data_IF_825672291596
#
_entry.id   IF_825672291596
#
_cell.length_a   1.000
_cell.length_b   1.000
_cell.length_c   1.000
_cell.angle_alpha   90.00
_cell.angle_beta   90.00
_cell.angle_gamma   90.00
#
_symmetry.space_group_name_H-M   'P 1'
#
loop_
_entity.id
_entity.type
_entity.pdbx_description
1 polymer ?
#
# COMPACT_ATOMS: atom_id res chain seq x y z
N UNK A 1 12.97 8.11 -13.04
CA UNK A 1 12.38 6.40 -12.55
C UNK A 1 11.50 6.81 -11.22
N UNK A 2 10.12 6.63 -10.89
CA UNK A 2 9.34 6.87 -9.97
C UNK A 2 9.65 6.42 -8.96
N UNK A 3 10.38 7.08 -8.07
CA UNK A 3 10.46 6.35 -7.21
C UNK A 3 9.25 6.16 -5.88
N UNK A 4 9.00 4.97 -5.37
CA UNK A 4 8.01 4.95 -4.16
C UNK A 4 8.32 5.90 -3.33
N UNK A 5 7.63 6.44 -2.42
CA UNK A 5 8.07 7.02 -1.62
C UNK A 5 6.85 6.99 -0.40
N UNK A 6 6.94 6.45 0.68
CA UNK A 6 5.39 6.94 2.06
C UNK A 6 5.85 6.61 3.30
N UNK A 7 5.02 6.65 4.10
CA UNK A 7 5.13 6.58 5.71
C UNK A 7 4.61 5.72 6.17
N UNK A 8 4.31 5.29 7.56
CA UNK A 8 3.59 4.45 8.26
C UNK A 8 2.34 5.78 8.63
N UNK A 9 1.45 5.17 9.33
CA UNK A 9 0.09 5.64 9.49
C UNK A 9 0.11 6.61 11.21
N UNK A 10 1.57 6.23 11.61
CA UNK A 10 1.71 6.10 12.98
C UNK A 10 2.49 7.83 12.53
N UNK A 11 3.42 8.22 11.27
CA UNK A 11 4.19 9.28 11.41
C UNK A 11 5.75 8.87 11.46
N UNK A 12 6.28 7.85 12.33
CA UNK A 12 7.46 7.47 12.62
C UNK A 12 8.69 6.74 11.91
N UNK A 13 8.07 5.85 10.98
CA UNK A 13 8.25 5.04 10.12
C UNK A 13 8.57 5.53 8.28
N UNK A 14 9.26 5.96 7.74
CA UNK A 14 9.35 6.47 6.48
C UNK A 14 9.50 5.73 5.80
N UNK A 15 9.59 5.36 4.59
CA UNK A 15 10.01 3.97 3.30
C UNK A 15 10.09 4.71 1.71
N UNK A 16 10.83 4.26 1.16
CA UNK A 16 11.40 4.73 -0.44
C UNK A 16 11.50 3.25 -0.97
N UNK A 17 10.78 2.95 -2.28
CA UNK A 17 11.38 1.56 -3.06
C UNK A 17 12.32 2.50 -4.28
N UNK A 18 13.38 1.89 -5.14
CA UNK A 18 13.45 2.41 -6.55
C UNK A 18 13.36 0.93 -7.04
N UNK A 19 12.06 0.34 -7.34
CA UNK A 19 11.32 -0.35 -8.18
C UNK A 19 9.94 0.30 -8.79
N UNK A 20 9.39 0.08 -10.00
CA UNK A 20 8.11 -0.05 -10.65
C UNK A 20 7.23 -0.90 -10.33
N UNK A 21 6.10 -0.99 -9.92
CA UNK A 21 4.96 -1.50 -9.09
C UNK A 21 4.66 -2.72 -10.95
N UNK A 22 4.94 -3.58 -10.52
CA UNK A 22 4.93 -5.08 -11.25
C UNK A 22 2.95 -5.24 -11.37
N UNK A 23 2.18 -4.32 -10.38
CA UNK A 23 0.92 -4.48 -10.38
C UNK A 23 0.25 -3.54 -9.32
N UNK A 24 -0.71 -3.29 -9.57
CA UNK A 24 -1.59 -2.41 -8.29
C UNK A 24 -3.13 -2.70 -8.78
N UNK A 25 -3.71 -3.18 -7.42
CA UNK A 25 -4.86 -3.69 -7.26
C UNK A 25 -5.47 -3.35 -6.17
N UNK A 26 -7.06 -2.99 -6.18
CA UNK A 26 -7.85 -2.89 -5.18
C UNK A 26 -8.55 -3.88 -4.47
N UNK A 27 -8.04 -4.71 -3.46
CA UNK A 27 -8.18 -6.26 -2.78
C UNK A 27 -9.57 -5.73 -2.32
N UNK A 28 -10.58 -6.84 -2.87
CA UNK A 28 -11.47 -6.66 -1.89
C UNK A 28 -12.19 -7.78 -0.86
N UNK A 29 -10.69 -8.64 -0.78
CA UNK A 29 -10.99 -9.63 0.40
C UNK A 29 -11.15 -9.32 1.66
N UNK A 30 -11.51 -9.99 2.58
CA UNK A 30 -12.09 -9.82 4.17
C UNK A 30 -10.79 -9.52 4.71
N UNK A 31 -10.18 -10.18 4.44
CA UNK A 31 -8.23 -9.39 5.42
C UNK A 31 -8.61 -7.74 5.08
N UNK A 32 -8.67 -7.74 3.51
CA UNK A 32 -8.06 -6.55 3.30
C UNK A 32 -9.27 -5.13 3.92
N UNK A 33 -10.58 -5.75 3.92
CA UNK A 33 -11.30 -4.70 4.46
C UNK A 33 -10.98 -4.62 5.64
N UNK A 34 -10.44 -5.62 6.45
CA UNK A 34 -10.33 -5.54 8.35
C UNK A 34 -9.17 -5.03 8.77
N UNK A 35 -8.41 -5.15 7.61
CA UNK A 35 -6.79 -4.41 7.74
C UNK A 35 -7.14 -3.06 7.40
N UNK A 36 -8.03 -2.48 6.44
CA UNK A 36 -8.35 -0.94 6.88
C UNK A 36 -9.74 -0.33 7.19
N UNK A 37 -10.37 -1.70 7.46
CA UNK A 37 -11.99 -0.93 8.16
C UNK A 37 -12.76 0.07 6.89
N UNK A 38 -12.51 -0.75 5.46
CA UNK A 38 -13.14 0.15 4.70
C UNK A 38 -13.48 -1.15 3.30
N UNK A 39 -13.70 -0.44 2.31
CA UNK A 39 -14.58 -2.02 1.53
C UNK A 39 -13.44 -1.94 0.63
N UNK A 40 -11.92 -1.63 0.76
CA UNK A 40 -10.84 -2.27 -0.06
C UNK A 40 -9.39 -1.88 0.57
N UNK A 41 -8.59 -2.51 -0.33
CA UNK A 41 -6.89 -2.24 0.25
C UNK A 41 -6.40 -2.03 -1.17
N UNK A 42 -5.98 -1.04 -1.14
CA UNK A 42 -4.72 -0.61 -2.09
C UNK A 42 -3.43 -1.46 -2.01
N UNK A 43 -3.19 -2.77 -2.74
CA UNK A 43 -2.08 -3.16 -2.80
C UNK A 43 -1.11 -3.04 -3.69
N UNK A 44 0.17 -2.70 -3.69
CA UNK A 44 1.35 -2.77 -4.98
C UNK A 44 2.22 -3.50 -4.66
N UNK A 45 2.47 -4.13 -5.94
CA UNK A 45 3.54 -4.89 -5.74
C UNK A 45 4.39 -5.23 -6.83
#
# INVERSE_FOLDING_TARGET
MPQLSGHCLCGKVSYSADAEPVMTVACHCEHCQRQTGTSFSIIVG
#
